data_IF_569142656430
#
_entry.id   IF_569142656430
#
_cell.length_a   1.000
_cell.length_b   1.000
_cell.length_c   1.000
_cell.angle_alpha   90.00
_cell.angle_beta   90.00
_cell.angle_gamma   90.00
#
_symmetry.space_group_name_H-M   'P 1'
#
loop_
_entity.id
_entity.type
_entity.pdbx_description
1 polymer ?
#
# COMPACT_ATOMS: atom_id res chain seq x y z
N UNK A 1 -8.27 -22.47 -52.72
CA UNK A 1 -9.21 -22.97 -51.29
C UNK A 1 -8.47 -21.76 -50.32
N UNK A 2 -8.82 -20.48 -50.26
CA UNK A 2 -8.43 -19.50 -50.08
C UNK A 2 -8.96 -19.06 -48.60
N UNK A 3 -8.25 -19.54 -46.88
CA UNK A 3 -8.70 -19.18 -45.90
C UNK A 3 -9.56 -17.68 -45.39
N UNK A 4 -10.55 -18.06 -45.27
CA UNK A 4 -11.10 -16.53 -45.01
C UNK A 4 -10.95 -16.59 -43.69
N UNK A 5 -9.74 -15.58 -43.05
CA UNK A 5 -8.75 -14.69 -41.67
C UNK A 5 -10.11 -13.90 -41.58
N UNK A 6 -11.34 -13.62 -41.06
CA UNK A 6 -11.86 -12.75 -40.60
C UNK A 6 -11.85 -12.99 -39.08
N UNK A 7 -10.95 -12.80 -38.46
CA UNK A 7 -10.48 -12.65 -37.22
C UNK A 7 -11.73 -11.34 -36.65
N UNK A 8 -12.44 -11.90 -36.46
CA UNK A 8 -13.90 -10.26 -35.64
C UNK A 8 -13.06 -10.04 -34.59
N UNK A 9 -12.26 -8.73 -34.49
CA UNK A 9 -12.25 -7.98 -33.04
C UNK A 9 -13.40 -8.09 -32.25
N UNK A 10 -12.77 -8.32 -31.17
CA UNK A 10 -14.12 -8.54 -29.82
C UNK A 10 -14.96 -7.02 -30.03
N UNK A 11 -16.26 -6.75 -30.38
CA UNK A 11 -16.46 -5.56 -30.07
C UNK A 11 -16.67 -5.40 -28.79
N UNK A 12 -16.04 -4.37 -28.43
CA UNK A 12 -16.48 -3.87 -26.53
C UNK A 12 -17.65 -2.80 -26.78
N UNK A 13 -18.81 -4.35 -26.17
CA UNK A 13 -19.82 -3.48 -25.33
C UNK A 13 -19.76 -2.09 -25.17
N UNK A 14 -19.58 -1.22 -25.43
CA UNK A 14 -19.80 0.35 -24.82
C UNK A 14 -20.52 0.59 -23.30
N UNK A 15 -21.39 -0.38 -23.36
CA UNK A 15 -22.18 -0.26 -22.00
C UNK A 15 -21.64 -0.44 -20.47
N UNK A 16 -20.24 -0.98 -20.95
CA UNK A 16 -19.43 -1.21 -19.49
C UNK A 16 -18.78 0.32 -19.13
N UNK A 17 -18.71 1.11 -18.43
CA UNK A 17 -17.85 1.85 -18.29
C UNK A 17 -16.69 1.35 -17.81
N UNK A 18 -15.53 1.03 -17.94
CA UNK A 18 -14.35 0.92 -17.44
C UNK A 18 -13.90 2.36 -16.68
N UNK A 19 -13.37 2.24 -15.50
CA UNK A 19 -12.34 3.27 -14.57
C UNK A 19 -10.92 2.74 -14.43
N UNK A 20 -10.47 3.22 -14.12
CA UNK A 20 -8.80 2.43 -13.97
C UNK A 20 -8.56 4.22 -13.25
N UNK A 21 -8.00 3.81 -12.14
CA UNK A 21 -7.32 4.58 -10.82
C UNK A 21 -6.14 4.50 -10.87
N UNK A 22 -5.09 5.09 -10.71
CA UNK A 22 -3.54 5.42 -10.14
C UNK A 22 -3.61 6.47 -8.98
N UNK A 23 -3.28 6.45 -8.03
CA UNK A 23 -3.00 7.02 -6.65
C UNK A 23 -1.40 7.22 -6.39
N UNK A 24 -0.56 7.86 -5.87
CA UNK A 24 0.34 8.21 -5.73
C UNK A 24 0.13 9.04 -4.22
N UNK A 25 0.53 8.51 -3.08
CA UNK A 25 0.60 9.07 -1.73
C UNK A 25 2.25 9.12 -1.45
N UNK A 26 2.26 10.59 -0.99
CA UNK A 26 3.63 11.36 -0.77
C UNK A 26 3.60 12.15 0.65
N UNK A 27 4.27 12.26 1.10
CA UNK A 27 4.53 13.55 2.15
C UNK A 27 4.74 14.85 1.47
N UNK A 28 4.19 15.55 1.76
CA UNK A 28 4.75 16.99 1.13
C UNK A 28 6.01 17.74 1.56
N UNK A 29 6.92 17.34 2.56
CA UNK A 29 7.97 17.56 3.23
C UNK A 29 9.13 15.78 2.77
N UNK A 30 9.68 16.87 1.97
CA UNK A 30 10.68 15.50 1.14
C UNK A 30 11.97 15.09 2.35
N UNK A 31 12.13 15.90 3.30
CA UNK A 31 13.15 15.72 4.47
C UNK A 31 12.75 14.30 5.50
N UNK A 32 10.99 15.12 5.95
CA UNK A 32 10.34 14.03 6.66
C UNK A 32 9.84 12.84 5.72
N UNK A 33 10.07 12.78 4.76
CA UNK A 33 9.78 11.49 3.55
C UNK A 33 10.96 10.45 3.48
N UNK A 34 11.96 11.33 3.33
CA UNK A 34 13.49 10.44 3.64
C UNK A 34 13.74 9.86 5.16
N UNK A 35 13.18 10.99 5.91
CA UNK A 35 13.42 10.48 7.56
C UNK A 35 12.57 9.30 7.55
N UNK A 36 11.32 8.85 7.53
CA UNK A 36 9.99 8.07 7.61
C UNK A 36 10.95 6.39 6.36
N UNK A 37 11.27 6.93 5.36
CA UNK A 37 12.07 5.61 4.96
C UNK A 37 12.99 4.93 5.11
N UNK A 38 14.30 5.97 5.96
CA UNK A 38 15.35 5.94 7.04
C UNK A 38 14.62 4.93 7.79
N UNK A 39 14.10 5.14 8.71
CA UNK A 39 13.53 4.84 9.78
C UNK A 39 12.97 2.92 10.23
N UNK A 40 12.28 3.32 8.67
CA UNK A 40 11.80 2.02 8.23
C UNK A 40 13.23 1.00 7.70
N UNK A 41 13.56 1.58 7.09
CA UNK A 41 15.33 0.38 6.62
C UNK A 41 16.09 0.49 7.27
N UNK A 42 15.96 1.38 8.42
CA UNK A 42 16.44 0.75 9.77
C UNK A 42 16.22 -0.26 10.75
N UNK A 43 14.93 -0.50 11.06
CA UNK A 43 13.97 -1.44 11.64
C UNK A 43 14.23 -2.82 10.63
N UNK A 44 14.09 -2.94 9.14
CA UNK A 44 13.92 -3.88 8.42
C UNK A 44 15.33 -4.67 8.50
N UNK A 45 16.27 -3.61 8.44
CA UNK A 45 17.82 -4.36 9.16
C UNK A 45 18.12 -4.72 10.27
N UNK A 46 18.01 -4.41 11.11
CA UNK A 46 17.44 -4.59 12.67
C UNK A 46 17.05 -6.15 12.99
N UNK A 47 15.74 -6.07 12.42
CA UNK A 47 15.03 -7.29 12.49
C UNK A 47 15.76 -8.79 11.02
N UNK A 48 16.04 -8.44 10.78
CA UNK A 48 16.41 -9.08 9.77
C UNK A 48 18.06 -9.67 9.96
N UNK A 49 18.86 -8.74 11.28
CA UNK A 49 20.07 -9.23 11.91
C UNK A 49 19.46 -10.13 12.91
N UNK A 50 18.78 -9.89 13.50
CA UNK A 50 17.78 -10.73 15.13
C UNK A 50 17.79 -12.10 14.23
N UNK A 51 16.69 -12.04 13.19
CA UNK A 51 16.52 -13.46 12.60
C UNK A 51 17.97 -14.08 12.39
N UNK A 52 18.19 -13.68 11.20
CA UNK A 52 19.71 -14.19 10.48
C UNK A 52 20.71 -14.49 11.32
N UNK A 53 20.84 -13.75 12.31
CA UNK A 53 22.19 -13.80 13.14
C UNK A 53 22.00 -13.45 14.59
N UNK A 54 21.27 -12.78 15.25
CA UNK A 54 21.37 -12.91 16.94
C UNK A 54 20.70 -13.75 17.47
N UNK A 55 19.37 -14.65 16.85
CA UNK A 55 18.66 -15.78 17.09
C UNK A 55 19.65 -17.33 17.05
N UNK A 56 20.52 -17.12 16.04
CA UNK A 56 21.08 -18.45 15.55
C UNK A 56 22.26 -18.61 16.39
N UNK A 57 22.86 -17.44 17.05
CA UNK A 57 23.96 -17.30 18.17
C UNK A 57 23.73 -17.61 19.82
N UNK A 58 21.99 -17.64 19.74
CA UNK A 58 21.76 -17.46 21.00
C UNK A 58 21.95 -18.43 22.17
N UNK A 59 22.93 -18.85 23.37
CA UNK A 59 23.15 -19.40 23.99
C UNK A 59 21.65 -19.60 24.80
N UNK A 60 21.18 -20.80 24.39
CA UNK A 60 19.53 -21.18 25.33
C UNK A 60 19.93 -21.45 26.89
N UNK A 61 21.24 -22.06 27.23
CA UNK A 61 21.61 -22.03 29.02
C UNK A 61 21.98 -20.90 29.30
N UNK A 62 22.13 -19.79 28.95
CA UNK A 62 22.67 -18.29 29.43
C UNK A 62 21.35 -17.48 29.90
N UNK A 63 21.06 -17.55 31.01
CA UNK A 63 19.69 -16.78 31.32
C UNK A 63 19.93 -15.11 30.96
N UNK A 64 21.27 -14.69 31.18
CA UNK A 64 21.86 -12.93 30.10
C UNK A 64 21.21 -12.66 29.14
N UNK A 65 21.48 -13.89 27.88
CA UNK A 65 21.33 -13.69 26.38
C UNK A 65 20.05 -13.81 26.64
N UNK A 66 19.43 -14.48 26.97
CA UNK A 66 17.79 -14.03 26.99
C UNK A 66 17.44 -12.86 27.80
N UNK A 67 17.83 -12.16 28.85
CA UNK A 67 17.80 -10.80 29.43
C UNK A 67 18.03 -9.87 27.83
N UNK A 68 19.08 -10.10 27.77
CA UNK A 68 19.51 -9.41 26.30
C UNK A 68 18.29 -9.12 25.25
N UNK A 69 18.26 -10.05 25.06
CA UNK A 69 17.07 -10.63 23.76
C UNK A 69 16.29 -9.80 24.27
N UNK A 70 15.13 -10.33 24.69
CA UNK A 70 14.22 -9.36 25.05
C UNK A 70 14.33 -8.00 25.41
N UNK A 71 15.49 -7.23 26.08
CA UNK A 71 15.89 -6.19 26.02
C UNK A 71 15.56 -5.17 24.17
N UNK A 72 16.39 -6.42 23.47
CA UNK A 72 16.30 -5.41 22.34
C UNK A 72 14.87 -5.56 21.54
N UNK A 73 14.24 -6.75 21.48
CA UNK A 73 12.60 -7.09 21.38
C UNK A 73 11.86 -5.67 21.72
N UNK A 74 12.11 -5.60 23.12
CA UNK A 74 11.17 -4.45 24.25
C UNK A 74 11.80 -3.34 23.36
N UNK A 75 12.63 -2.89 22.53
CA UNK A 75 12.75 -1.34 22.17
C UNK A 75 12.62 -1.09 20.87
N UNK A 76 12.63 -2.23 20.09
CA UNK A 76 12.04 -2.63 18.39
C UNK A 76 10.49 -2.89 18.52
N UNK A 77 9.88 -3.12 19.28
CA UNK A 77 8.43 -3.70 19.35
C UNK A 77 7.85 -2.06 19.44
N UNK A 78 7.91 -1.05 19.91
CA UNK A 78 6.58 0.37 19.78
C UNK A 78 7.35 0.73 18.51
N UNK A 79 8.46 1.54 18.03
CA UNK A 79 8.72 1.33 16.48
C UNK A 79 7.94 0.72 15.48
N UNK A 80 7.95 -0.20 15.34
CA UNK A 80 7.81 -1.22 14.65
C UNK A 80 6.08 -0.99 14.74
N UNK A 81 5.41 -0.89 15.95
CA UNK A 81 3.97 -0.81 16.14
C UNK A 81 3.85 0.77 15.34
N UNK A 82 4.29 1.71 15.29
CA UNK A 82 4.33 2.62 14.91
C UNK A 82 4.04 2.90 13.67
N UNK A 83 4.74 2.68 13.01
CA UNK A 83 5.37 2.34 11.33
C UNK A 83 3.27 1.75 10.74
N UNK A 84 3.65 0.43 11.47
CA UNK A 84 2.54 -0.66 11.00
C UNK A 84 0.74 0.36 11.23
N UNK A 85 0.87 0.85 12.42
CA UNK A 85 -0.55 1.79 12.40
C UNK A 85 -0.42 3.26 11.79
N UNK A 86 0.49 3.35 11.33
CA UNK A 86 0.56 4.54 10.42
C UNK A 86 0.38 4.19 8.61
N UNK A 87 0.69 2.61 8.40
CA UNK A 87 0.58 2.04 7.12
C UNK A 87 -0.41 1.63 7.38
N UNK A 88 -1.32 1.27 8.44
CA UNK A 88 -2.58 0.59 8.61
C UNK A 88 -3.87 1.88 8.29
N UNK A 89 -3.25 2.93 8.85
CA UNK A 89 -4.28 4.37 8.94
C UNK A 89 -4.34 4.70 7.38
N UNK A 90 -3.04 4.73 6.42
CA UNK A 90 -2.53 4.84 4.82
C UNK A 90 -4.24 4.02 4.00
N UNK A 91 -3.96 2.44 4.09
CA UNK A 91 -4.55 1.69 3.88
C UNK A 91 -5.89 2.23 3.80
N UNK A 92 -6.35 2.24 5.25
CA UNK A 92 -7.88 2.38 5.90
C UNK A 92 -8.73 3.40 4.83
N UNK A 93 -7.61 4.80 4.84
CA UNK A 93 -8.27 5.76 4.20
C UNK A 93 -8.20 6.23 2.77
N UNK A 94 -7.24 4.92 2.19
CA UNK A 94 -7.45 4.63 0.72
C UNK A 94 -8.75 3.65 0.33
N UNK A 95 -9.39 2.44 1.39
CA UNK A 95 -9.89 1.91 0.89
C UNK A 95 -11.38 2.54 1.23
N UNK A 96 -11.45 3.19 1.98
CA UNK A 96 -12.62 4.55 2.13
C UNK A 96 -12.72 5.04 1.33
N UNK A 97 -11.47 5.72 0.42
CA UNK A 97 -11.91 6.99 -0.76
C UNK A 97 -12.49 6.08 -1.85
N UNK A 98 -12.01 4.48 -2.13
CA UNK A 98 -12.27 4.14 -3.37
C UNK A 98 -13.47 3.54 -3.12
N UNK A 99 -14.18 3.32 -1.65
CA UNK A 99 -15.92 2.91 -1.30
C UNK A 99 -16.88 4.39 -2.31
N UNK A 100 -15.84 5.57 -1.44
CA UNK A 100 -16.67 7.01 -1.80
C UNK A 100 -16.78 6.89 -3.06
N UNK A 101 -15.89 6.69 -3.93
CA UNK A 101 -15.78 6.92 -5.19
C UNK A 101 -16.38 5.74 -5.70
N UNK A 102 -16.82 4.90 -5.35
CA UNK A 102 -17.41 3.44 -6.44
C UNK A 102 -18.51 4.48 -6.10
N UNK A 103 -19.52 5.10 -4.46
CA UNK A 103 -20.66 5.03 -4.10
C UNK A 103 -20.74 6.28 -5.22
N UNK A 104 -19.97 7.45 -5.24
CA UNK A 104 -20.14 8.61 -6.12
C UNK A 104 -20.25 8.15 -7.71
N UNK A 105 -19.49 7.33 -8.69
CA UNK A 105 -19.72 6.93 -10.04
C UNK A 105 -20.96 6.12 -10.23
N UNK A 106 -21.90 5.46 -9.36
CA UNK A 106 -23.02 5.07 -9.52
C UNK A 106 -24.33 6.04 -9.22
N UNK A 107 -23.74 7.20 -8.77
CA UNK A 107 -24.48 7.89 -8.30
C UNK A 107 -24.94 9.17 -9.50
N UNK A 108 -26.83 10.14 -9.33
CA UNK A 108 -26.95 10.47 -11.03
C UNK A 108 -26.01 11.52 -11.01
N UNK A 109 -25.31 12.17 -9.63
CA UNK A 109 -24.38 13.34 -9.50
C UNK A 109 -23.15 13.04 -10.69
N UNK A 110 -22.44 11.96 -10.32
CA UNK A 110 -21.48 11.19 -11.95
C UNK A 110 -21.89 11.75 -13.53
N UNK A 111 -23.25 10.90 -13.23
CA UNK A 111 -23.98 11.25 -14.66
C UNK A 111 -24.00 12.45 -14.77
N UNK A 112 -24.80 13.25 -14.42
CA UNK A 112 -24.64 14.62 -14.27
C UNK A 112 -23.03 15.81 -14.69
N UNK A 113 -22.35 15.10 -13.51
CA UNK A 113 -20.75 15.97 -13.94
C UNK A 113 -20.49 15.08 -15.27
N UNK A 114 -20.49 13.91 -16.00
CA UNK A 114 -20.14 13.64 -17.33
C UNK A 114 -21.01 14.51 -18.53
N UNK A 115 -22.24 14.81 -17.83
CA UNK A 115 -23.15 15.13 -19.35
C UNK A 115 -22.76 16.90 -19.48
N UNK A 116 -22.27 17.72 -18.08
CA UNK A 116 -21.66 19.32 -18.61
C UNK A 116 -20.92 19.22 -18.76
N UNK A 117 -19.82 18.06 -18.70
CA UNK A 117 -18.18 18.28 -19.06
C UNK A 117 -17.96 18.16 -20.68
N UNK A 118 -19.20 17.51 -21.38
CA UNK A 118 -19.18 17.16 -22.70
C UNK A 118 -19.99 18.63 -23.46
N UNK A 119 -20.47 18.94 -22.31
CA UNK A 119 -21.33 20.61 -23.05
C UNK A 119 -20.47 21.95 -23.16
N UNK A 120 -19.35 21.71 -22.71
CA UNK A 120 -18.42 22.50 -22.50
C UNK A 120 -17.27 22.36 -23.54
N UNK A 121 -17.31 21.27 -24.09
CA UNK A 121 -16.05 21.38 -25.22
C UNK A 121 -16.81 21.24 -26.36
#
# INVERSE_FOLDING_TARGET
>A
MLVDDSQSEPQLDSSELGMSLSFKVSYSDPDFLNAQKQALSDIVAERNKLIHEDLALLDTSSIEDYYELISLLDEQNPRLLAHLKELGWMLTSCIEGLKDLQSFIKSPDFHQFIHSSQSDA
#
